data_IF_571382993891
#
_entry.id   IF_571382993891
#
_cell.length_a   1.000
_cell.length_b   1.000
_cell.length_c   1.000
_cell.angle_alpha   90.00
_cell.angle_beta   90.00
_cell.angle_gamma   90.00
#
_symmetry.space_group_name_H-M   'P 1'
#
loop_
_entity.id
_entity.type
_entity.pdbx_description
1 polymer ?
#
# COMPACT_ATOMS: atom_id res chain seq x y z
N UNK A 1 -4.97 -39.39 11.81
CA UNK A 1 -3.71 -38.61 11.86
C UNK A 1 -3.77 -37.38 10.98
N UNK A 2 -3.99 -36.42 11.61
CA UNK A 2 -3.39 -34.51 11.45
C UNK A 2 -2.91 -33.93 12.29
N UNK A 3 -1.96 -34.28 12.81
CA UNK A 3 -0.79 -33.65 13.08
C UNK A 3 0.69 -33.35 12.71
N UNK A 4 0.85 -32.49 12.63
CA UNK A 4 2.39 -31.72 11.53
C UNK A 4 2.45 -30.77 11.01
N UNK A 5 1.28 -29.74 10.22
CA UNK A 5 1.44 -28.91 9.41
C UNK A 5 1.78 -27.64 10.33
N UNK A 6 1.66 -27.32 11.75
CA UNK A 6 1.28 -26.37 12.16
C UNK A 6 3.36 -25.24 12.43
N UNK A 7 4.07 -26.15 12.80
CA UNK A 7 5.30 -26.04 13.30
C UNK A 7 6.33 -25.47 12.59
N UNK A 8 6.04 -25.59 11.09
CA UNK A 8 7.79 -25.25 9.95
C UNK A 8 7.56 -23.89 9.58
N UNK A 9 6.39 -23.03 9.68
CA UNK A 9 6.22 -21.63 9.33
C UNK A 9 6.23 -20.47 10.38
N UNK A 10 6.31 -21.21 11.44
CA UNK A 10 6.18 -19.59 12.53
C UNK A 10 8.03 -19.19 12.23
N UNK A 11 8.85 -19.61 12.07
CA UNK A 11 10.21 -19.40 12.30
C UNK A 11 10.93 -18.55 11.12
N UNK A 12 10.22 -18.50 10.37
CA UNK A 12 10.76 -17.67 8.69
C UNK A 12 10.75 -15.97 9.18
N UNK A 13 12.05 -15.79 9.06
CA UNK A 13 11.89 -14.59 9.46
C UNK A 13 11.16 -13.21 8.27
N UNK A 14 10.42 -12.73 8.91
CA UNK A 14 9.38 -11.90 7.97
C UNK A 14 10.26 -10.81 7.06
N UNK A 15 10.25 -10.91 6.14
CA UNK A 15 10.87 -10.01 4.70
C UNK A 15 10.41 -8.40 5.00
N UNK A 16 11.39 -7.71 5.38
CA UNK A 16 10.98 -6.24 4.98
C UNK A 16 10.43 -5.47 4.10
N UNK A 17 8.84 -5.17 4.36
CA UNK A 17 8.22 -4.30 3.26
C UNK A 17 8.64 -3.11 2.73
N UNK A 18 9.35 -2.85 2.08
CA UNK A 18 10.00 -1.10 1.94
C UNK A 18 9.13 -0.45 0.98
N UNK A 19 8.86 1.11 1.42
CA UNK A 19 8.49 1.63 -0.10
C UNK A 19 9.23 2.41 -1.17
N UNK A 20 8.85 2.79 -1.77
CA UNK A 20 9.96 3.49 -3.19
C UNK A 20 10.33 4.60 -2.42
N UNK A 21 9.67 5.65 -1.08
CA UNK A 21 10.02 6.60 -0.89
C UNK A 21 9.43 7.92 -1.20
N UNK A 22 8.64 7.76 -2.60
CA UNK A 22 7.61 8.99 -3.02
C UNK A 22 6.59 9.55 -2.03
N UNK A 23 6.35 9.00 -0.97
CA UNK A 23 5.40 9.13 -0.05
C UNK A 23 6.19 10.43 0.92
N UNK A 24 7.30 10.29 0.96
CA UNK A 24 8.09 11.31 1.75
C UNK A 24 8.42 12.13 1.03
N UNK A 25 9.10 11.70 -0.29
CA UNK A 25 9.85 12.78 -1.41
C UNK A 25 8.79 13.68 -2.00
N UNK A 26 7.32 13.77 -1.71
CA UNK A 26 6.44 14.91 -2.44
C UNK A 26 5.77 15.37 -1.24
N UNK A 27 6.02 16.45 -1.14
CA UNK A 27 5.26 17.00 0.09
C UNK A 27 3.91 16.97 -0.09
N UNK A 28 3.13 17.24 -1.71
CA UNK A 28 1.52 17.59 -1.61
C UNK A 28 0.72 16.11 -2.05
N UNK A 29 1.83 14.86 -1.65
CA UNK A 29 1.04 13.53 -1.93
C UNK A 29 0.61 12.80 -3.33
N UNK A 30 1.17 13.61 -4.35
CA UNK A 30 1.06 13.75 -5.53
C UNK A 30 1.23 11.75 -5.84
N UNK A 31 2.31 11.28 -5.24
CA UNK A 31 2.53 10.10 -5.91
C UNK A 31 2.07 9.19 -5.14
N UNK A 32 0.92 9.54 -4.25
CA UNK A 32 0.18 8.52 -3.03
C UNK A 32 -1.11 8.19 -3.19
N UNK A 33 -1.70 6.93 -3.43
CA UNK A 33 -2.39 7.28 -3.53
C UNK A 33 -3.67 7.88 -2.36
N UNK A 34 -4.82 8.77 -3.09
CA UNK A 34 -5.46 9.88 -2.27
C UNK A 34 -6.69 9.86 -2.88
N UNK A 35 -7.71 9.06 -3.54
CA UNK A 35 -8.13 9.19 -4.96
C UNK A 35 -9.44 9.71 -3.59
N UNK A 36 -10.40 8.84 -2.77
CA UNK A 36 -11.29 9.11 -1.85
C UNK A 36 -11.23 10.49 -0.73
N UNK A 37 -9.88 10.73 -0.44
CA UNK A 37 -9.37 11.68 0.10
C UNK A 37 -10.01 13.18 0.20
N UNK A 38 -10.11 13.81 1.10
CA UNK A 38 -10.28 15.34 0.77
C UNK A 38 -8.90 16.23 -0.22
N UNK A 39 -9.26 16.96 -0.87
CA UNK A 39 -8.61 17.15 -1.86
C UNK A 39 -8.67 18.83 -1.97
N UNK A 40 -7.39 19.88 -1.93
CA UNK A 40 -7.60 21.00 -1.62
C UNK A 40 -7.88 21.37 -3.06
N UNK A 41 -7.11 21.04 -4.06
CA UNK A 41 -7.11 21.80 -5.77
C UNK A 41 -6.94 19.94 -6.17
N UNK A 42 -6.62 20.35 -7.18
CA UNK A 42 -6.40 19.40 -8.59
C UNK A 42 -5.24 18.64 -8.05
N UNK A 43 -5.30 17.25 -7.75
CA UNK A 43 -3.85 16.90 -7.60
C UNK A 43 -3.20 17.14 -6.45
N UNK A 44 -3.92 17.94 -5.37
CA UNK A 44 -3.00 18.58 -4.01
C UNK A 44 -4.41 17.88 -2.87
N UNK A 45 -3.51 17.20 -1.73
CA UNK A 45 -4.39 16.03 -1.23
C UNK A 45 -4.11 17.48 0.09
N UNK A 46 -5.43 17.57 0.65
CA UNK A 46 -5.41 18.26 2.09
C UNK A 46 -4.59 17.77 3.00
N UNK A 47 -3.54 18.35 3.76
CA UNK A 47 -3.06 17.52 4.69
C UNK A 47 -3.64 16.82 5.88
N UNK A 48 -4.27 17.48 6.47
CA UNK A 48 -5.40 16.76 7.52
C UNK A 48 -6.00 15.59 7.41
N UNK A 49 -6.91 16.00 5.72
CA UNK A 49 -7.33 14.93 5.75
C UNK A 49 -6.29 13.76 5.34
N UNK A 50 -5.09 13.37 4.85
CA UNK A 50 -4.22 12.77 4.65
C UNK A 50 -3.56 12.06 5.93
N UNK A 51 -3.97 13.17 7.09
CA UNK A 51 -2.83 12.44 8.43
C UNK A 51 -4.20 11.78 8.53
N UNK A 52 -5.65 11.69 8.59
CA UNK A 52 -6.28 11.33 9.06
C UNK A 52 -6.36 10.05 8.78
N UNK A 53 -6.39 9.71 6.71
CA UNK A 53 -6.09 8.41 6.20
C UNK A 53 -4.83 7.64 6.49
N UNK A 54 -3.72 8.19 7.56
CA UNK A 54 -2.51 7.84 7.70
C UNK A 54 -2.80 6.50 8.81
N UNK A 55 -3.85 7.47 9.82
CA UNK A 55 -4.47 6.58 11.00
C UNK A 55 -4.57 5.15 10.63
N UNK A 56 -5.30 4.64 9.36
CA UNK A 56 -5.47 3.34 9.18
C UNK A 56 -4.34 2.37 9.91
N UNK A 57 -3.16 2.82 9.62
CA UNK A 57 -2.41 1.91 10.28
C UNK A 57 -2.59 1.38 11.44
N UNK A 58 -3.52 2.10 12.41
CA UNK A 58 -3.83 1.27 13.88
C UNK A 58 -4.77 0.23 13.94
N UNK A 59 -5.25 -0.03 12.53
CA UNK A 59 -6.39 -1.37 12.61
C UNK A 59 -7.91 -0.87 13.12
N UNK A 60 -7.96 0.04 14.06
CA UNK A 60 -9.01 0.45 14.86
C UNK A 60 -10.12 0.98 14.16
N UNK A 61 -11.32 0.39 14.19
CA UNK A 61 -12.32 0.72 13.20
C UNK A 61 -12.69 2.29 13.64
N UNK A 62 -12.76 2.71 14.76
CA UNK A 62 -13.05 3.92 14.61
C UNK A 62 -11.77 4.89 13.91
N UNK A 63 -10.65 4.76 13.81
CA UNK A 63 -9.88 5.55 13.09
C UNK A 63 -10.21 5.57 11.52
N UNK A 64 -10.96 4.35 10.88
CA UNK A 64 -11.55 3.99 9.57
C UNK A 64 -12.03 4.81 9.57
N UNK A 65 -13.46 5.24 10.57
CA UNK A 65 -14.82 5.97 10.40
C UNK A 65 -14.14 7.83 10.50
N UNK A 66 -13.36 8.22 11.00
CA UNK A 66 -12.68 9.20 11.46
C UNK A 66 -11.69 9.47 9.97
N UNK A 67 -11.95 8.79 9.02
CA UNK A 67 -10.97 9.40 7.88
C UNK A 67 -12.43 10.76 7.24
N UNK A 68 -11.41 11.61 6.47
CA UNK A 68 -11.79 12.89 6.27
C UNK A 68 -12.02 12.57 4.66
N UNK A 69 -12.78 12.33 4.41
CA UNK A 69 -13.36 12.07 2.55
C UNK A 69 -13.83 13.06 2.04
N UNK A 70 -13.93 13.15 0.41
CA UNK A 70 -13.35 14.44 0.03
C UNK A 70 -15.48 14.37 -0.69
N UNK A 71 -15.80 13.06 -1.07
CA UNK A 71 -16.80 13.39 -1.61
C UNK A 71 -17.59 11.99 -0.57
N UNK A 72 -18.85 11.20 -2.16
CA UNK A 72 -19.30 10.37 -1.60
C UNK A 72 -18.76 8.64 -1.65
N UNK A 73 -17.47 8.70 -2.24
CA UNK A 73 -16.89 7.32 -2.48
C UNK A 73 -15.90 6.71 -1.05
N UNK A 74 -16.15 5.49 -0.71
CA UNK A 74 -15.65 4.78 0.28
C UNK A 74 -14.62 4.11 -0.01
N UNK A 75 -13.67 3.86 0.92
CA UNK A 75 -12.44 3.25 0.92
C UNK A 75 -13.13 1.32 0.95
N UNK A 76 -12.71 0.78 -0.16
CA UNK A 76 -13.21 -0.57 -0.24
C UNK A 76 -11.93 -1.54 0.39
N UNK A 77 -12.30 -2.25 2.02
CA UNK A 77 -11.73 -3.20 2.56
C UNK A 77 -9.92 -2.83 2.92
N UNK A 78 -9.87 -1.65 3.35
CA UNK A 78 -8.67 -0.66 3.59
C UNK A 78 -7.62 -1.23 4.90
N UNK A 79 -8.31 -2.24 5.50
CA UNK A 79 -7.97 -2.85 6.75
C UNK A 79 -7.61 -4.13 6.28
N UNK A 80 -8.24 -4.71 5.54
CA UNK A 80 -8.66 -6.37 5.42
C UNK A 80 -7.07 -6.92 5.26
N UNK A 81 -6.07 -6.44 5.62
CA UNK A 81 -4.79 -7.11 5.69
C UNK A 81 -4.16 -7.03 7.33
N UNK A 82 -5.14 -6.93 7.64
CA UNK A 82 -5.08 -7.14 9.71
C UNK A 82 -5.76 -8.21 10.06
N UNK A 83 -6.35 -8.93 9.00
CA UNK A 83 -7.54 -10.19 9.80
C UNK A 83 -6.55 -11.25 9.35
N UNK A 84 -6.94 -12.16 10.37
CA UNK A 84 -5.90 -13.84 10.48
C UNK A 84 -6.75 -14.62 9.65
N UNK A 85 -6.02 -15.04 8.62
CA UNK A 85 -6.44 -16.28 7.88
C UNK A 85 -6.26 -17.94 8.80
N UNK A 86 -7.27 -18.35 8.75
CA UNK A 86 -7.11 -20.11 9.63
C UNK A 86 -6.87 -21.13 8.53
N UNK A 87 -6.70 -20.89 7.48
CA UNK A 87 -6.48 -21.99 6.08
C UNK A 87 -5.28 -21.79 5.41
N UNK A 88 -4.39 -20.67 5.37
CA UNK A 88 -3.71 -20.72 4.59
C UNK A 88 -2.31 -19.45 5.37
N UNK A 89 -1.09 -19.56 4.46
CA UNK A 89 0.02 -18.95 4.92
C UNK A 89 -0.23 -17.52 4.92
N UNK A 90 -0.17 -16.95 5.86
CA UNK A 90 -0.43 -15.34 6.65
C UNK A 90 0.07 -14.39 5.70
N UNK A 91 -0.95 -13.50 5.19
CA UNK A 91 -1.00 -12.77 4.30
C UNK A 91 0.13 -11.76 4.08
N UNK A 92 0.81 -11.43 5.32
CA UNK A 92 2.05 -10.56 5.55
C UNK A 92 3.28 -11.21 4.64
N UNK A 93 3.20 -12.62 4.57
CA UNK A 93 4.95 -13.20 4.27
C UNK A 93 4.86 -13.37 3.11
N UNK A 94 4.33 -12.21 2.08
CA UNK A 94 4.68 -12.25 0.78
C UNK A 94 4.99 -10.81 0.25
N UNK A 95 6.06 -10.82 -0.27
CA UNK A 95 6.69 -9.55 -0.63
C UNK A 95 6.43 -9.09 -2.00
N UNK A 96 6.15 -7.97 -2.33
CA UNK A 96 6.14 -7.78 -3.98
C UNK A 96 7.09 -6.92 -3.89
N UNK A 97 7.94 -6.79 -5.15
CA UNK A 97 8.88 -6.12 -5.85
C UNK A 97 8.33 -4.77 -5.78
N UNK A 98 9.19 -4.23 -4.98
CA UNK A 98 8.76 -2.58 -4.66
C UNK A 98 8.98 -1.91 -6.18
N UNK A 99 7.62 -0.99 -5.81
CA UNK A 99 7.12 0.05 -7.40
C UNK A 99 8.26 0.67 -7.48
N UNK A 100 8.54 0.94 -9.09
CA UNK A 100 9.29 1.93 -9.29
C UNK A 100 8.84 3.05 -9.06
N UNK A 101 9.82 4.41 -9.11
CA UNK A 101 9.68 5.55 -8.50
C UNK A 101 8.62 6.19 -9.58
N UNK A 102 7.80 7.44 -9.39
CA UNK A 102 6.97 8.01 -10.35
C UNK A 102 7.61 8.80 -11.12
N UNK A 103 9.14 9.02 -11.53
CA UNK A 103 9.91 9.58 -12.22
C UNK A 103 11.08 8.48 -12.81
N UNK A 104 11.37 7.05 -12.05
CA UNK A 104 11.84 6.67 -12.98
C UNK A 104 11.48 5.80 -14.22
N UNK A 105 12.32 5.12 -14.87
CA UNK A 105 11.98 4.63 -16.21
C UNK A 105 12.27 3.12 -15.63
N UNK A 106 11.04 2.57 -16.69
CA UNK A 106 11.67 0.78 -16.34
C UNK A 106 12.72 0.75 -16.94
N UNK A 107 13.85 0.04 -16.32
CA UNK A 107 14.98 -0.18 -16.56
C UNK A 107 14.17 -1.89 -18.09
N UNK A 108 14.30 -1.21 -19.18
CA UNK A 108 14.51 -2.29 -20.08
C UNK A 108 13.09 -2.35 -21.43
N UNK A 109 12.90 -1.16 -21.08
CA UNK A 109 11.86 -0.52 -22.74
C UNK A 109 12.80 -0.16 -23.44
N UNK A 110 13.46 0.12 -23.55
CA UNK A 110 14.51 0.96 -24.57
C UNK A 110 14.94 0.09 -25.15
N UNK A 111 15.62 -1.09 -25.47
CA UNK A 111 15.99 -1.83 -26.27
C UNK A 111 15.10 -2.64 -27.24
N UNK A 112 13.88 -2.90 -27.55
CA UNK A 112 13.30 -3.36 -28.38
C UNK A 112 13.04 -2.48 -29.34
N UNK A 113 13.33 -1.03 -29.45
CA UNK A 113 13.13 -0.47 -30.81
C UNK A 113 14.54 0.35 -31.87
N UNK A 114 15.50 -0.60 -31.33
CA UNK A 114 17.04 -0.57 -32.30
C UNK A 114 16.95 -2.01 -32.97
N UNK A 115 16.11 -2.70 -33.29
CA UNK A 115 15.99 -3.90 -34.24
C UNK A 115 15.41 -3.90 -35.04
N UNK A 116 14.96 -3.17 -36.22
CA UNK A 116 15.28 -3.28 -37.44
C UNK A 116 15.32 -2.01 -38.23
N UNK A 117 16.76 -2.27 -38.49
CA UNK A 117 17.35 -1.74 -40.24
C UNK A 117 18.67 -2.71 -40.37
#
# INVERSE_FOLDING_TARGET
>A
MRSLHSGLRHNLPIPAHTTNGDEQRYSDKSATYSKPIKQDAIALVNPAAFASFKRLASGLKSDYENIILGGTHTLNGPQASYAYDLRSNVGQVIVRRRSLGWRTASPGLDQQSQRSL
#
